data_IF_000749758965
#
_entry.id   IF_000749758965
#
_cell.length_a   1.000
_cell.length_b   1.000
_cell.length_c   1.000
_cell.angle_alpha   90.00
_cell.angle_beta   90.00
_cell.angle_gamma   90.00
#
_symmetry.space_group_name_H-M   'P 1'
#
loop_
_entity.id
_entity.type
_entity.pdbx_description
1 polymer ?
#
# COMPACT_ATOMS: atom_id res chain seq x y z
N UNK A 1 -2.30 -15.56 -13.07
CA UNK A 1 -0.73 -16.53 -14.23
C UNK A 1 -0.16 -17.37 -13.47
N UNK A 2 -0.63 -18.76 -13.08
CA UNK A 2 -0.01 -19.53 -12.87
C UNK A 2 1.50 -20.02 -12.37
N UNK A 3 2.39 -19.48 -14.03
CA UNK A 3 3.52 -19.49 -14.48
C UNK A 3 4.47 -18.22 -13.47
N UNK A 4 4.00 -16.96 -12.40
CA UNK A 4 4.55 -16.74 -12.04
C UNK A 4 4.72 -17.40 -10.66
N UNK A 5 3.94 -17.40 -9.94
CA UNK A 5 4.35 -18.41 -8.76
C UNK A 5 5.60 -19.36 -8.93
N UNK A 6 4.50 -20.25 -9.75
CA UNK A 6 5.76 -21.33 -10.35
C UNK A 6 7.28 -20.81 -10.59
N UNK A 7 7.51 -19.73 -11.35
CA UNK A 7 8.95 -19.08 -11.86
C UNK A 7 9.61 -19.26 -10.45
N UNK A 8 8.63 -18.06 -9.44
CA UNK A 8 9.57 -17.57 -8.01
C UNK A 8 9.98 -19.07 -6.98
N UNK A 9 8.91 -20.13 -7.43
CA UNK A 9 8.78 -21.31 -6.56
C UNK A 9 10.24 -21.99 -7.22
N UNK A 10 10.66 -22.30 -8.24
CA UNK A 10 11.27 -22.79 -8.82
C UNK A 10 13.06 -22.29 -8.60
N UNK A 11 12.68 -20.72 -8.76
CA UNK A 11 14.22 -19.56 -8.81
C UNK A 11 14.58 -19.84 -7.07
N UNK A 12 13.50 -20.00 -6.29
CA UNK A 12 13.67 -20.05 -4.52
C UNK A 12 14.21 -21.56 -4.43
N UNK A 13 13.64 -22.58 -5.04
CA UNK A 13 14.07 -23.94 -4.74
C UNK A 13 15.26 -23.94 -5.42
N UNK A 14 15.93 -23.25 -6.29
CA UNK A 14 17.16 -23.52 -6.66
C UNK A 14 18.53 -23.44 -5.93
N UNK A 15 19.25 -24.51 -5.69
CA UNK A 15 19.97 -24.21 -4.56
C UNK A 15 21.50 -22.95 -5.06
N UNK A 16 21.46 -22.33 -6.18
CA UNK A 16 22.56 -21.64 -6.45
C UNK A 16 21.73 -20.44 -6.41
N UNK A 17 20.37 -19.99 -6.03
CA UNK A 17 19.12 -18.49 -5.60
C UNK A 17 20.66 -17.60 -4.80
N UNK A 18 20.89 -16.67 -5.62
CA UNK A 18 21.83 -15.42 -5.13
C UNK A 18 21.10 -14.83 -3.98
N UNK A 19 20.00 -15.36 -3.79
CA UNK A 19 18.91 -14.57 -1.70
C UNK A 19 19.40 -16.03 -0.79
N UNK A 20 19.48 -16.93 -1.48
CA UNK A 20 19.90 -18.42 -0.73
C UNK A 20 20.81 -17.59 0.46
N UNK A 21 20.93 -17.74 2.21
CA UNK A 21 21.70 -16.76 3.14
C UNK A 21 21.33 -16.42 3.65
N UNK A 22 20.28 -15.01 3.04
CA UNK A 22 19.69 -13.69 3.62
C UNK A 22 18.42 -14.15 4.63
N UNK A 23 18.60 -12.97 5.42
CA UNK A 23 17.91 -13.11 6.23
C UNK A 23 16.14 -13.19 6.06
N UNK A 24 15.80 -12.31 4.99
CA UNK A 24 14.73 -12.27 4.25
C UNK A 24 14.54 -13.27 3.16
N UNK A 25 15.20 -14.02 3.06
CA UNK A 25 15.31 -16.17 2.03
C UNK A 25 14.52 -16.60 3.29
N UNK A 26 14.89 -16.46 4.29
CA UNK A 26 15.08 -17.19 5.48
C UNK A 26 13.56 -17.03 5.92
N UNK A 27 13.08 -16.07 6.20
CA UNK A 27 11.79 -15.30 6.67
C UNK A 27 11.07 -16.19 5.38
N UNK A 28 10.68 -15.36 4.22
CA UNK A 28 10.01 -16.00 2.98
C UNK A 28 10.10 -17.44 3.19
N UNK A 29 11.01 -18.18 3.06
CA UNK A 29 11.09 -19.84 2.82
C UNK A 29 10.40 -20.46 3.90
N UNK A 30 10.51 -19.78 5.43
CA UNK A 30 9.75 -20.12 6.82
C UNK A 30 8.25 -20.13 6.69
N UNK A 31 8.26 -18.46 6.55
CA UNK A 31 6.77 -17.80 7.29
C UNK A 31 5.58 -17.88 6.04
N UNK A 32 5.97 -17.46 5.17
CA UNK A 32 5.64 -17.06 3.81
C UNK A 32 4.89 -18.12 2.53
N UNK A 33 5.81 -19.04 2.40
CA UNK A 33 5.77 -19.57 1.28
C UNK A 33 5.00 -21.14 1.73
N UNK A 34 5.23 -21.48 3.05
CA UNK A 34 3.81 -23.04 3.22
C UNK A 34 2.37 -21.96 2.82
N UNK A 35 2.26 -21.03 3.45
CA UNK A 35 0.66 -20.14 2.49
C UNK A 35 0.59 -19.84 0.98
N UNK A 36 1.64 -20.28 0.51
CA UNK A 36 0.97 -20.06 -1.11
C UNK A 36 1.23 -21.49 -1.60
N UNK A 37 1.42 -22.27 -0.89
CA UNK A 37 1.00 -23.84 -1.49
C UNK A 37 -0.43 -24.30 -1.45
N UNK A 38 -1.07 -23.91 -0.62
CA UNK A 38 -2.67 -23.77 -0.30
C UNK A 38 -3.78 -23.19 -1.06
N UNK A 39 -3.05 -22.92 -2.61
CA UNK A 39 -3.71 -22.26 -3.36
C UNK A 39 -4.66 -20.55 -3.05
N UNK A 40 -4.61 -20.24 -1.73
CA UNK A 40 -5.67 -19.14 -1.76
C UNK A 40 -5.00 -18.37 -1.23
N UNK A 41 -3.62 -17.69 -1.68
CA UNK A 41 -2.38 -16.64 -1.90
C UNK A 41 -2.31 -16.95 -3.22
N UNK A 42 -2.02 -16.00 -3.79
CA UNK A 42 -0.97 -15.87 -5.09
C UNK A 42 -0.40 -14.89 -5.12
N UNK A 43 1.45 -15.30 -4.80
CA UNK A 43 2.44 -14.70 -5.53
C UNK A 43 2.77 -14.00 -6.78
N UNK A 44 2.30 -12.92 -6.64
CA UNK A 44 2.05 -11.91 -8.05
C UNK A 44 3.93 -11.65 -8.34
N UNK A 45 4.67 -11.42 -7.74
CA UNK A 45 6.02 -10.87 -8.02
C UNK A 45 5.50 -9.60 -8.15
N UNK A 46 6.84 -8.70 -8.62
CA UNK A 46 7.00 -7.02 -8.82
C UNK A 46 5.88 -6.76 -9.97
N UNK A 47 5.24 -5.81 -9.90
CA UNK A 47 4.13 -5.35 -10.62
C UNK A 47 4.43 -3.77 -10.68
N UNK A 48 4.21 -3.54 -11.90
CA UNK A 48 4.54 -2.01 -12.15
C UNK A 48 3.52 -1.49 -13.57
N UNK A 49 3.97 -0.24 -13.56
CA UNK A 49 2.71 -0.31 -14.84
C UNK A 49 1.77 -0.19 -14.88
N UNK A 50 0.47 -0.59 -16.12
CA UNK A 50 -1.10 -1.17 -16.11
C UNK A 50 -1.09 -2.58 -15.21
N UNK A 51 -0.32 -3.02 -15.38
CA UNK A 51 -0.29 -4.31 -14.81
C UNK A 51 -0.38 -4.04 -12.69
N UNK A 52 -0.09 -3.27 -12.52
CA UNK A 52 -0.41 -2.52 -11.33
C UNK A 52 -1.44 -2.32 -10.84
N UNK A 53 -1.74 -1.17 -12.06
CA UNK A 53 -3.14 -0.56 -12.03
C UNK A 53 -4.60 -1.23 -11.63
N UNK A 54 -4.33 -2.40 -13.26
CA UNK A 54 -5.55 -3.41 -13.19
C UNK A 54 -5.90 -4.62 -11.91
N UNK A 55 -4.47 -4.89 -11.31
CA UNK A 55 -4.38 -5.57 -10.07
C UNK A 55 -5.30 -4.40 -8.80
N UNK A 56 -5.00 -3.47 -8.71
CA UNK A 56 -5.47 -2.33 -7.84
C UNK A 56 -6.79 -1.83 -8.12
N UNK A 57 -6.94 -1.79 -9.25
CA UNK A 57 -8.66 -1.53 -9.62
C UNK A 57 -9.99 -2.66 -9.66
N UNK A 58 -9.16 -3.81 -9.58
CA UNK A 58 -9.77 -5.06 -9.44
C UNK A 58 -9.84 -5.80 -7.84
N UNK A 59 -9.02 -5.10 -7.20
CA UNK A 59 -8.91 -5.66 -5.69
C UNK A 59 -10.28 -4.54 -4.89
N UNK A 60 -10.86 -5.65 -4.03
CA UNK A 60 -11.75 -5.26 -2.87
C UNK A 60 -11.26 -4.69 -2.13
N UNK A 61 -9.51 -4.56 -1.66
CA UNK A 61 -8.80 -3.64 -0.71
C UNK A 61 -7.38 -3.74 -0.53
N UNK A 62 -6.62 -2.80 -0.45
CA UNK A 62 -5.05 -2.90 -0.26
C UNK A 62 -5.01 -3.27 1.62
N UNK A 63 -4.34 -4.45 1.57
CA UNK A 63 -4.09 -4.52 3.06
C UNK A 63 -2.65 -4.37 3.63
N UNK A 64 -2.42 -3.47 4.80
CA UNK A 64 -1.43 -2.89 4.93
C UNK A 64 -0.86 -2.82 5.84
N UNK A 65 -0.69 -4.00 6.35
CA UNK A 65 0.04 -4.62 7.72
C UNK A 65 1.03 -4.09 8.10
N UNK A 66 1.82 -3.15 8.00
CA UNK A 66 3.00 -2.80 8.23
C UNK A 66 2.82 -2.56 9.82
N UNK A 67 4.42 -2.80 10.16
CA UNK A 67 4.74 -3.06 12.13
C UNK A 67 5.84 -1.06 11.90
N UNK A 68 5.97 -1.01 11.06
CA UNK A 68 6.91 0.42 11.05
C UNK A 68 6.33 1.51 10.94
N UNK A 69 6.77 2.80 11.11
CA UNK A 69 5.74 4.05 10.90
C UNK A 69 6.39 4.30 9.61
N UNK A 70 5.44 4.43 8.74
CA UNK A 70 5.36 4.18 7.35
C UNK A 70 5.82 6.04 6.74
N UNK A 71 6.65 6.87 6.20
CA UNK A 71 6.72 7.88 6.02
C UNK A 71 5.64 8.61 5.21
N UNK A 72 5.54 7.79 3.94
CA UNK A 72 4.48 8.99 3.03
C UNK A 72 3.65 7.86 2.76
N UNK A 73 3.37 6.38 2.24
CA UNK A 73 2.56 5.65 2.32
C UNK A 73 1.92 5.75 0.43
N UNK A 74 3.16 5.72 -0.26
CA UNK A 74 3.14 5.58 -1.83
C UNK A 74 1.33 4.43 -2.37
N UNK A 75 2.08 2.82 -1.79
CA UNK A 75 1.02 2.39 -2.27
C UNK A 75 -0.18 1.88 -1.95
N UNK A 76 -0.78 2.74 -0.32
CA UNK A 76 -2.43 3.43 -0.06
C UNK A 76 -2.59 4.61 -1.12
N UNK A 77 -1.97 5.30 -1.46
CA UNK A 77 -2.13 6.57 -2.14
C UNK A 77 -2.46 6.00 -3.76
N UNK A 78 -1.79 4.72 -4.44
CA UNK A 78 -2.02 4.39 -5.85
C UNK A 78 -3.61 3.68 -5.57
N UNK A 79 -3.51 2.77 -4.58
CA UNK A 79 -4.74 2.34 -4.36
C UNK A 79 -5.91 3.08 -4.25
N UNK A 80 -6.77 3.83 -3.60
CA UNK A 80 -7.15 5.14 -3.35
C UNK A 80 -7.00 5.91 -4.57
N UNK A 81 -6.93 6.17 -5.34
CA UNK A 81 -6.16 6.75 -6.73
C UNK A 81 -7.14 5.58 -7.81
N UNK A 82 -7.16 4.24 -7.46
CA UNK A 82 -7.92 3.42 -8.63
C UNK A 82 -8.85 3.31 -7.99
N UNK A 83 -9.26 3.81 -6.47
CA UNK A 83 -10.99 3.36 -6.23
C UNK A 83 -10.89 2.47 -5.51
N UNK A 84 -10.02 1.66 -4.91
CA UNK A 84 -9.85 0.51 -3.98
C UNK A 84 -9.68 0.94 -2.86
N UNK A 85 -10.56 0.58 -1.52
CA UNK A 85 -9.90 1.01 -0.27
C UNK A 85 -8.95 0.43 0.32
N UNK A 86 -8.19 1.22 1.63
CA UNK A 86 -7.26 0.60 1.83
C UNK A 86 -7.46 0.43 3.56
N UNK A 87 -7.20 -0.97 3.81
CA UNK A 87 -7.08 -1.52 5.32
C UNK A 87 -6.17 -1.20 6.17
N UNK A 88 -5.06 -0.40 6.88
CA UNK A 88 -3.69 0.08 7.22
C UNK A 88 -3.73 -0.28 8.86
N UNK A 89 -2.13 -0.22 9.26
CA UNK A 89 -2.51 -0.43 11.01
C UNK A 89 -2.49 1.43 11.11
N UNK A 90 -2.68 1.82 12.07
CA UNK A 90 -2.67 3.68 12.24
C UNK A 90 -1.32 3.89 12.53
N UNK A 91 -0.40 3.64 11.41
CA UNK A 91 1.24 4.49 11.75
C UNK A 91 1.81 5.23 10.84
N UNK A 92 2.59 5.91 11.71
CA UNK A 92 3.33 6.92 10.97
C UNK A 92 2.55 7.59 9.65
N UNK A 93 2.14 7.88 8.50
CA UNK A 93 1.81 8.62 7.64
C UNK A 93 0.26 8.34 7.59
N UNK A 94 0.57 7.30 7.94
CA UNK A 94 -0.97 6.59 7.27
C UNK A 94 -2.08 7.50 7.59
N UNK A 95 -2.35 7.79 9.15
CA UNK A 95 -3.88 8.61 9.57
C UNK A 95 -3.91 9.84 8.61
N UNK A 96 -3.09 10.34 8.19
CA UNK A 96 -3.03 11.53 7.42
C UNK A 96 -3.50 11.14 5.75
N UNK A 97 -3.49 9.80 5.10
CA UNK A 97 -3.86 9.43 4.15
C UNK A 97 -5.43 8.97 4.14
N UNK A 98 -5.68 7.77 5.28
CA UNK A 98 -6.95 7.45 5.41
C UNK A 98 -7.88 8.24 6.32
N UNK A 99 -8.74 8.21 6.11
CA UNK A 99 -10.35 8.65 6.37
C UNK A 99 -10.79 7.58 6.83
N UNK A 100 -10.58 7.63 8.18
CA UNK A 100 -11.03 5.80 8.35
C UNK A 100 -13.21 6.00 8.18
N UNK A 101 -13.44 4.64 7.82
CA UNK A 101 -14.88 4.27 7.02
C UNK A 101 -15.19 5.83 6.14
N UNK A 102 -14.48 6.55 5.33
CA UNK A 102 -14.45 7.06 3.90
C UNK A 102 -14.02 7.12 3.02
N UNK A 103 -12.63 6.28 3.16
CA UNK A 103 -11.90 5.98 2.03
C UNK A 103 -11.50 4.48 2.46
N UNK A 104 -10.83 4.08 3.66
CA UNK A 104 -10.51 2.65 4.22
C UNK A 104 -10.96 2.68 6.11
N UNK A 105 -10.02 1.80 6.33
CA UNK A 105 -9.86 1.46 7.76
C UNK A 105 -9.03 1.83 8.16
N UNK A 106 -8.58 2.39 9.39
CA UNK A 106 -7.66 2.24 10.32
C UNK A 106 -7.46 1.58 11.41
N UNK A 107 -6.55 0.28 11.63
CA UNK A 107 -6.30 -0.56 12.85
C UNK A 107 -5.40 -0.09 13.68
N UNK A 108 -5.38 -0.51 15.30
CA UNK A 108 -4.83 -0.45 16.02
C UNK A 108 -4.07 -1.57 16.51
N UNK A 109 -5.01 -2.49 15.96
CA UNK A 109 -4.23 -3.80 16.46
C UNK A 109 -4.85 -5.19 15.27
N UNK A 110 -4.02 -6.52 14.86
CA UNK A 110 -4.63 -7.50 14.32
C UNK A 110 -5.68 -7.67 14.46
N UNK A 111 -6.70 -7.88 14.90
CA UNK A 111 -8.07 -7.77 15.54
C UNK A 111 -9.10 -7.10 14.66
N UNK A 112 -8.78 -5.69 14.80
CA UNK A 112 -9.38 -4.63 14.27
C UNK A 112 -9.07 -4.38 12.66
N UNK A 113 -8.27 -5.42 12.53
CA UNK A 113 -7.34 -5.20 10.82
C UNK A 113 -8.57 -6.06 10.21
N UNK A 114 -8.57 -7.36 11.36
CA UNK A 114 -9.36 -8.32 10.41
C UNK A 114 -10.66 -8.95 10.50
N UNK A 115 -11.10 -7.91 11.36
CA UNK A 115 -12.64 -7.11 11.48
C UNK A 115 -12.94 -6.16 10.20
N UNK A 116 -11.85 -5.47 10.26
CA UNK A 116 -12.14 -4.53 8.78
C UNK A 116 -12.23 -4.88 7.55
N UNK A 117 -11.29 -6.08 7.07
CA UNK A 117 -11.80 -6.71 6.13
C UNK A 117 -12.70 -7.15 5.44
N UNK A 118 -13.94 -7.84 6.44
CA UNK A 118 -15.14 -7.68 6.03
C UNK A 118 -15.81 -6.89 5.69
N UNK A 119 -15.36 -5.54 6.20
CA UNK A 119 -15.81 -4.12 5.95
C UNK A 119 -15.84 -3.36 4.68
N UNK A 120 -15.21 -4.07 3.70
CA UNK A 120 -14.53 -2.86 3.07
C UNK A 120 -15.57 -2.72 1.89
N UNK A 121 -16.87 -3.58 1.76
CA UNK A 121 -18.23 -2.85 0.89
C UNK A 121 -18.82 -1.63 1.41
N UNK A 122 -18.81 -1.57 2.58
CA UNK A 122 -18.98 -0.14 3.16
C UNK A 122 -18.23 1.11 2.52
N UNK A 123 -17.31 1.31 2.04
CA UNK A 123 -17.01 2.04 1.40
C UNK A 123 -17.04 2.43 -0.10
N UNK A 124 -16.88 3.96 -0.48
CA UNK A 124 -17.35 4.06 -1.49
C UNK A 124 -15.94 3.86 -2.62
N UNK A 125 -15.58 3.29 -3.40
CA UNK A 125 -14.60 3.56 -4.11
C UNK A 125 -14.43 5.05 -5.05
N UNK A 126 -15.67 5.90 -5.55
CA UNK A 126 -15.51 7.67 -5.79
C UNK A 126 -14.73 8.50 -4.11
N UNK A 127 -15.56 8.17 -3.43
CA UNK A 127 -14.73 8.54 -2.10
C UNK A 127 -13.50 8.71 -2.40
N UNK A 128 -12.76 6.74 -2.36
CA UNK A 128 -11.47 6.83 -1.93
C UNK A 128 -10.68 7.90 -3.45
N UNK A 129 -11.08 7.95 -4.64
CA UNK A 129 -10.60 8.28 -5.58
C UNK A 129 -10.47 10.01 -5.30
N UNK A 130 -11.54 10.65 -4.87
CA UNK A 130 -11.72 11.92 -4.76
C UNK A 130 -10.80 12.47 -2.96
N UNK A 131 -10.41 11.70 -2.46
CA UNK A 131 -9.72 12.04 -1.28
C UNK A 131 -8.12 12.01 -1.63
N UNK A 132 -7.93 11.25 -2.92
CA UNK A 132 -6.53 11.45 -3.43
C UNK A 132 -6.40 12.44 -4.43
N UNK A 133 -7.45 12.83 -5.38
CA UNK A 133 -7.33 14.13 -6.10
C UNK A 133 -7.26 15.26 -5.52
N UNK A 134 -7.74 15.77 -4.06
CA UNK A 134 -7.87 16.87 -3.35
C UNK A 134 -6.87 16.95 -2.45
N UNK A 135 -6.14 16.13 -2.15
CA UNK A 135 -5.24 16.27 -1.00
C UNK A 135 -3.37 15.56 -1.82
N UNK A 136 -3.21 14.89 -2.69
CA UNK A 136 -2.00 13.95 -3.10
C UNK A 136 -2.11 14.36 -5.08
N UNK A 137 -2.56 15.24 -5.49
CA UNK A 137 -2.55 15.82 -7.41
C UNK A 137 -1.29 16.63 -6.99
N UNK A 138 -0.17 16.42 -8.33
CA UNK A 138 0.72 17.00 -8.61
C UNK A 138 0.29 18.63 -8.56
N UNK A 139 -0.71 18.87 -8.73
CA UNK A 139 -0.98 20.41 -8.89
C UNK A 139 -1.17 20.82 -7.47
N UNK A 140 -2.17 19.63 -6.60
CA UNK A 140 -2.37 20.39 -4.91
C UNK A 140 -1.13 20.62 -4.46
N UNK A 141 0.11 19.35 -4.69
CA UNK A 141 1.34 19.27 -3.99
C UNK A 141 2.14 20.80 -4.63
N UNK A 142 2.30 21.30 -5.87
CA UNK A 142 3.11 22.21 -6.39
C UNK A 142 2.24 23.58 -5.66
N UNK A 143 0.92 24.23 -5.49
CA UNK A 143 0.32 24.88 -4.87
C UNK A 143 0.80 24.81 -3.31
N UNK A 144 0.80 23.86 -2.55
CA UNK A 144 1.29 23.98 -1.35
C UNK A 144 2.41 24.31 -1.10
N UNK A 145 3.47 23.66 -2.04
CA UNK A 145 4.90 24.21 -1.97
C UNK A 145 5.15 25.59 -2.15
N UNK A 146 4.49 26.26 -3.59
CA UNK A 146 4.55 27.70 -3.91
C UNK A 146 4.14 28.76 -2.76
N UNK A 147 2.94 28.40 -1.80
CA UNK A 147 2.73 28.78 -0.32
C UNK A 147 3.75 28.85 0.65
N UNK A 148 4.55 27.45 0.78
CA UNK A 148 5.68 27.87 2.01
C UNK A 148 6.26 28.28 1.60
N UNK A 149 7.28 28.37 0.01
CA UNK A 149 8.05 29.48 -0.35
C UNK A 149 7.98 31.03 -0.05
N UNK A 150 6.39 31.27 -0.27
CA UNK A 150 5.69 32.57 0.05
C UNK A 150 5.80 33.16 1.45
N UNK A 151 5.97 31.86 2.12
CA UNK A 151 5.66 32.44 3.39
C UNK A 151 7.09 32.45 4.17
N UNK A 152 7.93 31.68 3.57
CA UNK A 152 9.27 32.01 3.79
C UNK A 152 10.12 32.82 3.53
N UNK A 153 9.72 33.93 2.35
CA UNK A 153 10.51 35.03 1.50
C UNK A 153 9.90 35.93 2.43
N UNK A 154 8.48 36.29 2.76
CA UNK A 154 7.90 37.19 3.55
C UNK A 154 8.69 37.12 4.96
N UNK A 155 8.93 36.23 5.58
CA UNK A 155 9.45 36.07 6.92
C UNK A 155 10.86 37.00 7.12
N UNK A 156 11.76 36.36 5.77
CA UNK A 156 13.41 36.81 6.05
C UNK A 156 13.39 38.20 5.21
N UNK A 157 11.88 38.76 4.45
CA UNK A 157 12.16 39.75 4.20
C UNK A 157 11.49 41.19 4.90
N UNK A 158 10.93 40.69 6.21
CA UNK A 158 10.59 41.31 7.33
C UNK A 158 12.04 41.54 8.30
N UNK A 159 13.02 40.88 7.87
CA UNK A 159 13.79 41.10 9.28
C UNK A 159 15.44 42.43 8.38
#
# INVERSE_FOLDING_TARGET
DMTTSKQVMMELANPLSKYRGSIGFKYFSDEVFPHLEHGQIDYVGDVSGQRKIDLLMRAKALLFPIQWNEPFGMAPIEALACGTPVIAMARGALPEIIEHGVNGFLANNEKEFADYMGRTDEIDPAACRKSVEAKFSAQHMAKEYLKRYQEIIKKESGK
#
